data_IF_551447901642
#
_entry.id   IF_551447901642
#
_cell.length_a   1.000
_cell.length_b   1.000
_cell.length_c   1.000
_cell.angle_alpha   90.00
_cell.angle_beta   90.00
_cell.angle_gamma   90.00
#
_symmetry.space_group_name_H-M   'P 1'
#
loop_
_entity.id
_entity.type
_entity.pdbx_description
1 polymer ?
#
# COMPACT_ATOMS: atom_id res chain seq x y z
N UNK A 1 -29.73 8.31 20.18
CA UNK A 1 -28.61 9.19 19.79
C UNK A 1 -27.77 8.91 18.82
N UNK A 2 -27.58 9.48 17.64
CA UNK A 2 -27.16 8.97 16.62
C UNK A 2 -25.10 9.71 17.09
N UNK A 3 -24.27 8.87 16.76
CA UNK A 3 -22.79 8.70 16.70
C UNK A 3 -22.41 9.07 15.58
N UNK A 4 -20.87 9.87 15.01
CA UNK A 4 -20.19 9.87 14.38
C UNK A 4 -19.59 8.32 13.94
N UNK A 5 -19.51 8.11 12.54
CA UNK A 5 -18.94 6.74 12.02
C UNK A 5 -17.92 6.26 12.14
N UNK A 6 -16.62 6.81 12.24
CA UNK A 6 -15.33 6.55 12.59
C UNK A 6 -15.09 7.05 14.18
N UNK A 7 -15.22 7.58 14.86
CA UNK A 7 -14.59 7.97 16.29
C UNK A 7 -15.61 8.07 17.05
N UNK A 8 -17.00 7.52 16.96
CA UNK A 8 -18.47 7.64 17.77
C UNK A 8 -18.59 8.56 18.53
N UNK A 9 -18.44 9.98 17.96
CA UNK A 9 -18.09 11.41 18.67
C UNK A 9 -20.19 11.24 18.43
N UNK A 10 -20.76 11.86 19.88
CA UNK A 10 -21.88 12.13 20.07
C UNK A 10 -22.30 13.31 19.38
N UNK A 11 -23.43 13.32 18.19
CA UNK A 11 -24.27 14.26 17.87
C UNK A 11 -25.11 14.95 18.72
N UNK A 12 -25.34 16.34 18.41
CA UNK A 12 -26.37 17.10 19.45
C UNK A 12 -27.48 16.83 18.83
N UNK A 13 -28.61 16.84 19.75
CA UNK A 13 -29.71 16.75 19.75
C UNK A 13 -30.42 18.02 18.70
N UNK A 14 -31.27 17.88 18.11
CA UNK A 14 -32.11 18.90 17.62
C UNK A 14 -32.74 19.81 18.48
N UNK A 15 -33.32 20.84 18.31
CA UNK A 15 -34.01 21.56 19.27
C UNK A 15 -33.52 22.86 20.20
N UNK A 16 -32.44 22.72 19.53
CA UNK A 16 -32.01 24.55 20.76
C UNK A 16 -31.25 25.04 19.64
N UNK A 17 -32.08 25.70 19.13
CA UNK A 17 -31.14 27.36 17.87
C UNK A 17 -31.19 26.81 16.96
N UNK A 18 -31.00 25.78 16.06
CA UNK A 18 -30.27 24.82 14.96
C UNK A 18 -29.29 24.88 15.25
N UNK A 19 -28.09 25.39 16.26
CA UNK A 19 -26.94 24.84 16.63
C UNK A 19 -26.03 23.56 16.26
N UNK A 20 -27.38 22.32 16.60
CA UNK A 20 -26.64 20.99 15.87
C UNK A 20 -26.68 20.55 14.56
N UNK A 21 -27.00 21.80 13.51
CA UNK A 21 -26.66 21.58 12.37
C UNK A 21 -24.92 21.96 11.76
N UNK A 22 -24.80 22.76 12.51
CA UNK A 22 -23.33 23.75 12.31
C UNK A 22 -22.52 22.45 13.20
N UNK A 23 -22.88 22.36 14.23
CA UNK A 23 -21.99 21.33 15.24
C UNK A 23 -21.55 20.25 14.74
N UNK A 24 -22.52 19.45 14.14
CA UNK A 24 -22.57 18.27 13.60
C UNK A 24 -22.04 18.30 12.93
N UNK A 25 -21.98 18.98 11.77
CA UNK A 25 -20.75 19.16 10.25
C UNK A 25 -19.59 19.56 10.62
N UNK A 26 -19.38 19.95 11.99
CA UNK A 26 -17.81 20.06 12.16
C UNK A 26 -17.40 18.97 12.63
N UNK A 27 -18.22 18.12 13.15
CA UNK A 27 -18.14 16.33 14.49
C UNK A 27 -17.77 16.07 13.32
N UNK A 28 -18.57 15.78 12.06
CA UNK A 28 -18.17 15.21 10.86
C UNK A 28 -16.75 14.82 10.07
N UNK A 29 -16.45 16.21 9.90
CA UNK A 29 -15.08 16.43 9.50
C UNK A 29 -14.19 16.45 10.49
N UNK A 30 -14.32 16.24 11.55
CA UNK A 30 -13.31 16.04 12.72
C UNK A 30 -13.12 14.26 12.81
N UNK A 31 -14.33 13.72 12.96
CA UNK A 31 -14.75 12.17 12.29
C UNK A 31 -13.95 11.81 11.32
N UNK A 32 -14.20 12.72 10.33
CA UNK A 32 -12.79 12.05 8.62
C UNK A 32 -11.55 12.47 9.13
N UNK A 33 -11.11 13.17 9.90
CA UNK A 33 -9.35 13.68 9.44
C UNK A 33 -8.92 13.72 10.96
N UNK A 34 -9.45 12.96 11.66
CA UNK A 34 -8.52 12.44 13.25
C UNK A 34 -8.12 11.16 12.39
N UNK A 35 -7.16 10.87 12.98
CA UNK A 35 -6.46 9.28 12.75
C UNK A 35 -7.12 8.70 11.54
N UNK A 36 -6.96 9.93 10.36
CA UNK A 36 -7.20 9.76 8.80
C UNK A 36 -6.93 8.63 8.55
N UNK A 37 -7.62 7.12 8.62
CA UNK A 37 -7.74 5.86 7.26
C UNK A 37 -8.33 6.12 6.47
N UNK A 38 -7.78 6.35 5.28
CA UNK A 38 -8.49 5.55 3.46
C UNK A 38 -8.49 4.04 3.40
N UNK A 39 -9.59 4.06 2.84
CA UNK A 39 -9.39 2.34 2.20
C UNK A 39 -8.40 2.34 1.11
N UNK A 40 -8.41 3.23 -0.14
CA UNK A 40 -8.06 3.22 -1.16
C UNK A 40 -7.51 4.45 -1.46
N UNK A 41 -6.08 4.85 -2.17
CA UNK A 41 -5.51 5.98 -3.36
C UNK A 41 -5.97 5.61 -4.54
N UNK A 42 -6.46 4.84 -5.15
CA UNK A 42 -6.27 4.31 -6.39
C UNK A 42 -7.25 4.12 -6.84
N UNK A 43 -8.50 4.70 -6.68
CA UNK A 43 -9.89 4.21 -7.24
C UNK A 43 -10.31 5.81 -8.05
N UNK A 44 -10.19 5.89 -9.19
CA UNK A 44 -10.96 7.36 -9.64
C UNK A 44 -12.06 7.03 -9.43
N UNK A 45 -13.15 5.90 -9.48
CA UNK A 45 -14.48 6.26 -9.32
C UNK A 45 -15.20 5.56 -7.94
N UNK A 46 -16.34 6.24 -7.06
CA UNK A 46 -17.08 5.40 -6.31
C UNK A 46 -16.97 3.80 -6.21
N UNK A 47 -16.75 3.07 -4.75
CA UNK A 47 -17.63 2.11 -4.88
C UNK A 47 -18.76 2.01 -4.84
N UNK A 48 -19.37 0.63 -5.42
CA UNK A 48 -20.87 0.52 -5.77
C UNK A 48 -21.77 0.58 -4.18
N UNK A 49 -21.13 -0.10 -3.63
CA UNK A 49 -21.53 0.21 -2.13
C UNK A 49 -20.92 0.59 -0.73
N UNK A 50 -20.56 1.87 -0.72
CA UNK A 50 -19.62 2.33 0.36
C UNK A 50 -20.73 2.08 1.61
N UNK A 51 -20.04 2.11 2.71
CA UNK A 51 -20.72 2.30 3.99
C UNK A 51 -20.28 3.85 4.24
N UNK A 52 -21.30 3.82 5.45
CA UNK A 52 -20.96 5.23 5.92
C UNK A 52 -19.75 5.32 6.64
N UNK A 53 -18.72 6.56 6.82
CA UNK A 53 -17.66 6.90 7.02
C UNK A 53 -16.33 6.55 6.27
N UNK A 54 -17.05 5.57 5.16
CA UNK A 54 -15.27 5.20 4.47
C UNK A 54 -15.01 6.49 3.80
N UNK A 55 -13.82 5.81 3.59
CA UNK A 55 -13.34 7.50 3.30
C UNK A 55 -11.62 6.55 1.92
N UNK A 56 -11.81 7.64 0.95
CA UNK A 56 -10.75 7.75 -0.17
C UNK A 56 -10.32 8.79 -0.50
N UNK A 57 -8.88 8.42 -0.98
CA UNK A 57 -8.15 9.67 -1.80
C UNK A 57 -8.47 9.03 -2.88
N UNK A 58 -9.08 10.45 -3.85
CA UNK A 58 -9.65 9.73 -4.77
C UNK A 58 -8.61 10.42 -6.11
N UNK A 59 -8.79 9.22 -6.75
CA UNK A 59 -7.23 8.70 -7.78
C UNK A 59 -8.10 9.88 -9.34
N UNK A 60 -6.64 10.52 -9.75
CA UNK A 60 -6.68 11.24 -10.95
C UNK A 60 -7.42 13.00 -10.61
N UNK A 61 -8.68 12.52 -11.86
CA UNK A 61 -9.43 13.91 -11.68
C UNK A 61 -11.12 13.00 -10.98
N UNK A 62 -10.95 11.88 -10.40
CA UNK A 62 -12.10 11.37 -10.61
C UNK A 62 -13.06 11.79 -11.71
N UNK A 63 -14.16 10.05 -11.21
CA UNK A 63 -15.09 9.54 -12.25
C UNK A 63 -16.31 9.83 -11.19
N UNK A 64 -17.62 9.83 -12.57
CA UNK A 64 -18.73 9.53 -11.35
C UNK A 64 -19.10 10.66 -10.61
N UNK A 65 -19.28 10.32 -9.51
CA UNK A 65 -19.85 11.20 -8.19
C UNK A 65 -18.50 11.41 -7.62
N UNK A 66 -17.42 11.11 -7.94
CA UNK A 66 -16.33 11.97 -7.90
C UNK A 66 -15.65 12.87 -9.19
N UNK A 67 -16.33 12.84 -9.81
CA UNK A 67 -15.41 14.13 -11.07
C UNK A 67 -16.02 15.22 -10.46
N UNK A 68 -13.97 15.79 -10.94
CA UNK A 68 -13.43 16.64 -10.49
C UNK A 68 -13.04 16.83 -9.56
N UNK A 69 -13.05 15.81 -8.23
CA UNK A 69 -12.66 15.79 -6.76
C UNK A 69 -11.03 14.84 -6.78
N UNK A 70 -10.19 15.09 -7.77
CA UNK A 70 -9.34 14.80 -7.48
C UNK A 70 -8.08 14.67 -6.34
N UNK A 71 -7.88 13.94 -5.56
CA UNK A 71 -6.91 14.04 -4.62
C UNK A 71 -7.03 14.62 -3.14
N UNK A 72 -8.53 14.75 -3.29
CA UNK A 72 -9.73 15.38 -2.30
C UNK A 72 -9.55 14.02 -1.49
N UNK A 73 -10.00 14.00 0.07
CA UNK A 73 -10.22 12.67 0.57
C UNK A 73 -11.98 13.01 0.81
N UNK A 74 -12.63 11.94 -0.15
CA UNK A 74 -13.73 11.12 -0.36
C UNK A 74 -14.33 10.49 1.03
N UNK A 75 -15.37 11.16 1.55
CA UNK A 75 -16.05 10.58 2.53
C UNK A 75 -17.38 10.09 2.28
N UNK A 76 -17.63 8.53 2.30
CA UNK A 76 -19.03 8.26 2.20
C UNK A 76 -20.09 9.16 3.50
N UNK A 77 -20.90 9.43 3.31
CA UNK A 77 -22.09 10.47 4.27
C UNK A 77 -23.52 10.15 4.01
N UNK A 78 -24.33 9.75 4.36
CA UNK A 78 -25.80 9.84 4.64
C UNK A 78 -26.31 9.77 2.39
N UNK A 79 -25.59 8.46 2.51
CA UNK A 79 -25.83 7.62 0.95
C UNK A 79 -25.24 8.89 0.24
N UNK A 80 -24.30 9.32 0.38
CA UNK A 80 -23.63 10.45 -1.01
C UNK A 80 -22.21 10.61 -0.34
N UNK A 81 -21.48 11.62 -0.68
CA UNK A 81 -20.24 11.63 -1.23
C UNK A 81 -20.18 13.42 -0.66
N UNK A 82 -19.00 13.33 0.37
CA UNK A 82 -18.57 14.47 0.73
C UNK A 82 -17.06 14.68 0.66
N UNK A 83 -16.47 15.82 0.13
CA UNK A 83 -14.49 15.85 -0.28
C UNK A 83 -14.27 17.11 0.77
N UNK A 84 -13.19 16.49 1.01
CA UNK A 84 -12.04 17.58 1.83
C UNK A 84 -11.27 17.53 1.23
N UNK A 85 -10.85 18.90 1.05
CA UNK A 85 -9.75 19.20 -0.14
C UNK A 85 -8.33 19.38 1.47
N UNK A 86 -7.27 18.83 1.13
CA UNK A 86 -6.03 18.45 1.65
C UNK A 86 -5.12 20.07 2.05
N UNK A 87 -4.69 20.11 2.74
CA UNK A 87 -3.39 20.72 2.64
C UNK A 87 -2.31 20.51 3.18
N UNK A 88 -1.62 20.83 2.89
CA UNK A 88 0.13 20.68 2.88
C UNK A 88 0.36 20.50 4.18
N UNK A 89 1.14 19.26 4.73
CA UNK A 89 1.47 18.77 6.27
C UNK A 89 0.39 17.84 6.98
N UNK A 90 -1.07 17.67 6.07
CA UNK A 90 -2.27 16.58 6.34
C UNK A 90 -1.54 15.19 5.66
N UNK A 91 -2.02 14.19 6.67
CA UNK A 91 -1.51 13.13 6.42
C UNK A 91 -2.53 12.09 6.65
N UNK A 92 -3.10 10.80 5.86
CA UNK A 92 -3.71 9.66 5.49
C UNK A 92 -2.69 8.06 5.91
N UNK A 93 -3.26 7.41 6.70
CA UNK A 93 -3.30 5.89 6.49
C UNK A 93 -3.58 5.71 5.34
N UNK A 94 -3.30 4.57 4.32
CA UNK A 94 -3.87 3.60 2.99
C UNK A 94 -4.02 2.01 3.63
N UNK A 95 -5.16 1.88 4.01
CA UNK A 95 -5.52 0.55 4.48
C UNK A 95 -4.93 -0.79 3.75
N UNK A 96 -5.29 -0.48 2.27
CA UNK A 96 -5.19 -1.88 1.33
C UNK A 96 -3.14 -1.66 1.33
N UNK A 97 -2.66 -0.26 0.75
CA UNK A 97 -1.58 -1.02 0.89
C UNK A 97 -0.28 -0.77 2.24
N UNK A 98 -1.41 -0.26 2.79
CA UNK A 98 -0.40 -0.62 4.58
C UNK A 98 0.61 0.73 4.63
N UNK A 99 -0.01 2.01 4.12
CA UNK A 99 1.61 3.14 3.84
C UNK A 99 1.11 4.38 4.33
N UNK A 100 1.69 5.36 5.04
CA UNK A 100 1.31 6.68 6.04
C UNK A 100 1.91 7.67 4.54
N UNK A 101 0.47 8.39 4.21
CA UNK A 101 0.67 9.30 3.35
C UNK A 101 0.82 11.23 3.63
N UNK A 102 1.88 11.78 3.12
CA UNK A 102 1.85 13.44 3.68
C UNK A 102 1.04 14.07 2.17
N UNK A 103 0.42 15.27 2.43
CA UNK A 103 -0.18 15.49 1.47
C UNK A 103 0.70 17.19 1.58
N UNK A 104 1.37 17.45 0.16
CA UNK A 104 2.61 18.13 -0.14
C UNK A 104 2.83 18.97 -1.31
N UNK A 105 2.71 20.15 -1.88
CA UNK A 105 2.55 20.81 -3.25
C UNK A 105 1.81 20.16 -4.14
N UNK A 106 0.26 19.70 -3.44
CA UNK A 106 -0.71 19.64 -4.44
C UNK A 106 -0.79 18.30 -4.35
N UNK A 107 0.36 17.36 -3.83
CA UNK A 107 0.06 16.15 -4.12
C UNK A 107 0.10 14.82 -2.63
N UNK A 108 -0.79 13.79 -2.96
CA UNK A 108 -0.22 12.92 -1.78
C UNK A 108 0.83 11.90 -2.32
N UNK A 109 1.56 12.14 -0.92
CA UNK A 109 3.25 11.47 -1.42
C UNK A 109 3.32 10.44 -0.06
N UNK A 110 4.28 9.52 -0.94
CA UNK A 110 4.88 8.51 0.12
C UNK A 110 6.18 8.79 0.82
N UNK A 111 6.90 8.62 1.92
CA UNK A 111 7.85 9.01 2.44
C UNK A 111 8.13 8.99 3.84
N UNK A 112 9.46 8.91 4.58
CA UNK A 112 9.63 9.09 5.94
C UNK A 112 10.26 10.32 6.17
N UNK A 113 11.12 11.19 5.37
CA UNK A 113 11.75 11.80 4.91
C UNK A 113 12.04 12.94 3.71
N UNK A 114 12.46 13.97 3.85
CA UNK A 114 12.06 15.31 2.56
C UNK A 114 13.07 16.14 3.22
N UNK A 115 13.46 16.88 2.18
CA UNK A 115 14.33 18.02 2.06
C UNK A 115 13.27 19.20 1.23
N UNK A 116 13.46 20.41 1.32
CA UNK A 116 12.92 21.46 1.27
C UNK A 116 12.28 21.33 -0.01
N UNK A 117 13.41 20.99 -0.89
CA UNK A 117 13.11 21.27 -3.11
C UNK A 117 13.09 19.81 -2.93
N UNK A 118 12.07 18.85 -2.26
CA UNK A 118 11.82 17.53 -2.89
C UNK A 118 12.62 16.27 -2.74
N UNK A 119 13.66 16.22 -2.76
CA UNK A 119 14.64 15.33 -1.91
C UNK A 119 14.06 14.30 -1.36
N UNK A 120 14.18 12.75 -1.23
CA UNK A 120 12.93 12.24 -0.58
C UNK A 120 13.52 10.95 -0.01
N UNK A 121 13.81 10.30 1.26
CA UNK A 121 13.64 8.72 1.49
C UNK A 121 12.27 8.43 1.43
N UNK A 122 12.38 6.79 1.50
CA UNK A 122 11.12 6.36 1.54
C UNK A 122 11.54 4.76 1.87
N UNK A 123 10.60 4.35 2.48
CA UNK A 123 10.33 2.75 2.43
C UNK A 123 9.30 2.17 1.39
N UNK A 124 9.63 0.82 1.14
CA UNK A 124 8.84 0.15 0.66
C UNK A 124 8.77 -1.39 1.02
N UNK A 125 8.02 -1.71 1.20
CA UNK A 125 7.46 -3.09 1.53
C UNK A 125 6.15 -3.92 -0.08
N UNK A 126 6.34 -4.37 -0.55
CA UNK A 126 5.78 -4.83 -1.76
C UNK A 126 6.15 -5.67 -1.41
N UNK A 127 4.48 -6.59 -1.49
CA UNK A 127 3.53 -8.05 -1.90
C UNK A 127 3.32 -8.31 -3.56
N UNK A 128 3.81 -9.71 -3.48
CA UNK A 128 3.10 -10.14 -4.57
C UNK A 128 3.09 -11.73 -4.55
N UNK A 129 2.03 -12.35 -4.95
CA UNK A 129 1.80 -13.78 -5.11
C UNK A 129 2.84 -14.58 -6.52
N UNK A 130 3.26 -15.51 -6.10
CA UNK A 130 3.80 -16.20 -7.75
C UNK A 130 3.35 -17.80 -7.71
N UNK A 131 2.75 -18.08 -8.60
CA UNK A 131 2.23 -19.13 -8.77
C UNK A 131 3.34 -19.83 -9.62
N UNK A 132 3.88 -21.57 -9.09
CA UNK A 132 5.14 -21.98 -9.65
C UNK A 132 5.10 -23.20 -10.16
N UNK A 133 5.49 -22.81 -11.76
CA UNK A 133 5.67 -24.01 -12.81
C UNK A 133 6.93 -24.44 -13.34
N UNK A 134 7.71 -25.18 -13.74
CA UNK A 134 9.02 -25.07 -14.38
C UNK A 134 9.99 -25.01 -13.64
N UNK A 135 11.09 -25.29 -14.05
CA UNK A 135 12.80 -24.65 -13.36
C UNK A 135 12.72 -23.45 -12.38
N UNK A 136 12.56 -22.18 -13.11
CA UNK A 136 12.60 -21.06 -12.99
C UNK A 136 11.19 -19.82 -13.29
N UNK A 137 10.77 -19.55 -12.23
CA UNK A 137 10.00 -18.34 -12.08
C UNK A 137 10.08 -17.03 -11.81
N UNK A 138 10.20 -16.52 -12.83
CA UNK A 138 10.27 -14.83 -12.81
C UNK A 138 9.14 -14.19 -12.41
N UNK A 139 8.87 -13.61 -11.04
CA UNK A 139 7.70 -12.91 -10.86
C UNK A 139 7.42 -11.59 -10.87
N UNK A 140 6.18 -11.05 -10.61
CA UNK A 140 6.11 -9.35 -11.02
C UNK A 140 6.76 -8.20 -10.05
N UNK A 141 7.41 -9.15 -8.85
CA UNK A 141 7.80 -8.60 -7.63
C UNK A 141 9.49 -7.51 -8.62
N UNK A 142 9.24 -6.27 -8.76
CA UNK A 142 10.39 -6.19 -9.14
C UNK A 142 11.40 -5.13 -8.24
N UNK A 143 12.90 -5.12 -8.00
CA UNK A 143 13.39 -4.59 -7.82
C UNK A 143 13.54 -3.35 -8.67
N UNK A 144 13.25 -2.52 -8.46
CA UNK A 144 13.31 -1.32 -9.48
C UNK A 144 14.80 -0.43 -9.27
N UNK A 145 15.13 -0.44 -10.43
CA UNK A 145 16.39 1.14 -10.60
C UNK A 145 16.40 2.41 -9.14
N UNK A 146 17.68 2.49 -9.04
CA UNK A 146 17.76 3.49 -7.91
C UNK A 146 17.41 3.12 -6.82
N UNK A 147 16.84 1.74 -6.48
CA UNK A 147 16.66 1.35 -5.07
C UNK A 147 17.67 0.51 -4.49
N UNK A 148 17.48 0.99 -2.95
CA UNK A 148 18.51 0.01 -2.20
C UNK A 148 18.01 -1.33 -1.43
N UNK A 149 18.05 -2.18 -2.10
CA UNK A 149 17.15 -3.44 -1.61
C UNK A 149 17.75 -3.78 -0.16
N UNK A 150 17.01 -4.41 0.66
CA UNK A 150 17.17 -4.74 2.28
C UNK A 150 17.09 -6.08 2.17
N UNK A 151 16.09 -6.78 1.47
CA UNK A 151 16.18 -8.37 1.48
C UNK A 151 14.96 -8.57 0.80
N UNK A 152 14.68 -9.66 0.87
CA UNK A 152 13.05 -10.76 0.03
C UNK A 152 12.53 -11.60 0.81
N UNK A 153 11.50 -11.75 1.97
CA UNK A 153 10.90 -12.63 2.55
C UNK A 153 10.03 -13.69 1.33
N UNK A 154 9.87 -14.78 1.66
CA UNK A 154 9.22 -15.71 1.14
C UNK A 154 8.51 -16.45 2.10
N UNK A 155 7.02 -16.81 1.95
CA UNK A 155 6.01 -18.13 2.58
C UNK A 155 4.97 -18.79 1.35
N UNK A 156 5.68 -20.01 1.75
CA UNK A 156 4.65 -20.84 1.20
C UNK A 156 3.36 -20.82 1.33
N UNK A 157 2.29 -20.80 0.43
CA UNK A 157 1.03 -20.41 0.92
C UNK A 157 0.57 -21.42 0.09
N UNK A 158 0.98 -22.64 -0.70
CA UNK A 158 0.43 -23.55 -1.26
C UNK A 158 1.40 -24.54 -1.31
N UNK A 159 1.58 -25.87 -0.83
CA UNK A 159 2.57 -26.82 -0.70
C UNK A 159 3.39 -26.69 -2.14
N UNK A 160 4.27 -26.68 -2.22
CA UNK A 160 5.20 -26.68 -3.66
C UNK A 160 5.45 -28.27 -4.02
N UNK A 161 5.30 -28.96 -5.09
CA UNK A 161 5.32 -30.04 -5.69
C UNK A 161 6.46 -30.04 -7.11
N UNK A 162 7.06 -31.13 -6.97
CA UNK A 162 8.00 -31.93 -8.22
C UNK A 162 9.82 -31.16 -7.71
N UNK A 163 9.53 -30.15 -7.00
CA UNK A 163 11.43 -29.31 -6.44
C UNK A 163 11.33 -30.24 -4.91
N UNK A 164 12.56 -30.39 -4.65
CA UNK A 164 12.74 -31.13 -3.24
C UNK A 164 13.04 -29.84 -2.33
N UNK A 165 13.35 -28.44 -2.78
CA UNK A 165 13.49 -27.55 -1.85
C UNK A 165 13.41 -26.27 -3.15
N UNK A 166 13.48 -25.03 -2.59
CA UNK A 166 14.06 -24.23 -3.99
C UNK A 166 14.72 -22.90 -3.60
N UNK A 167 14.90 -22.18 -4.20
CA UNK A 167 15.98 -20.60 -3.97
C UNK A 167 15.19 -19.56 -4.43
N UNK A 168 15.26 -18.24 -3.66
CA UNK A 168 14.83 -17.42 -4.15
C UNK A 168 16.22 -16.01 -3.91
N UNK A 169 16.01 -15.33 -5.51
CA UNK A 169 17.15 -14.49 -5.91
C UNK A 169 16.81 -13.59 -7.20
N UNK A 170 17.95 -13.10 -7.81
CA UNK A 170 17.67 -12.43 -8.97
C UNK A 170 18.31 -13.46 -10.16
N UNK A 171 18.42 -13.15 -11.44
CA UNK A 171 19.20 -13.13 -12.16
C UNK A 171 20.80 -13.22 -12.18
N UNK A 172 21.82 -14.33 -12.05
CA UNK A 172 23.06 -14.36 -12.35
C UNK A 172 23.03 -14.82 -10.74
N UNK A 173 22.44 -14.60 -9.64
CA UNK A 173 22.53 -14.76 -8.42
C UNK A 173 21.41 -15.58 -7.68
N UNK A 174 20.65 -16.67 -7.63
CA UNK A 174 19.70 -17.34 -7.90
C UNK A 174 19.20 -17.63 -6.25
N UNK A 175 19.95 -17.26 -5.26
CA UNK A 175 19.94 -18.00 -3.56
C UNK A 175 20.24 -16.44 -3.44
N UNK A 176 20.37 -15.40 -3.65
CA UNK A 176 20.72 -13.84 -3.35
C UNK A 176 19.66 -13.77 -1.78
N UNK A 177 18.53 -13.79 -1.83
CA UNK A 177 17.85 -14.10 -0.66
C UNK A 177 17.34 -15.09 0.31
N UNK A 178 17.95 -16.34 -0.12
CA UNK A 178 17.45 -17.53 0.56
C UNK A 178 17.86 -18.65 -0.29
N UNK A 179 18.58 -19.68 -0.03
CA UNK A 179 18.63 -21.66 -0.43
C UNK A 179 17.90 -22.45 0.39
N UNK A 180 17.72 -23.70 -0.13
CA UNK A 180 17.16 -24.73 0.32
C UNK A 180 15.92 -24.65 1.09
N UNK A 181 14.83 -23.54 0.42
CA UNK A 181 13.56 -23.46 1.36
C UNK A 181 12.36 -24.59 0.94
N UNK A 182 11.52 -24.48 2.30
CA UNK A 182 10.83 -24.93 2.82
C UNK A 182 10.21 -25.33 1.68
N UNK A 183 9.35 -26.68 1.54
CA UNK A 183 8.57 -27.06 0.31
C UNK A 183 6.42 -26.59 0.88
N UNK A 184 6.92 -26.97 2.41
CA UNK A 184 5.46 -26.76 2.94
C UNK A 184 4.53 -26.01 3.31
N UNK A 185 3.16 -25.93 3.49
CA UNK A 185 2.57 -24.61 3.48
C UNK A 185 2.86 -24.33 4.60
N UNK A 186 2.99 -23.14 4.93
CA UNK A 186 3.57 -22.21 6.28
C UNK A 186 4.62 -21.97 6.21
N UNK A 187 5.99 -22.27 5.34
CA UNK A 187 7.14 -22.79 5.54
C UNK A 187 7.26 -20.79 4.71
N UNK A 188 8.21 -20.20 5.66
CA UNK A 188 8.80 -19.03 5.36
C UNK A 188 10.38 -18.88 5.77
N UNK A 189 10.83 -17.89 4.75
CA UNK A 189 12.16 -17.33 5.27
C UNK A 189 12.59 -15.34 5.15
N UNK A 190 13.02 -15.27 5.70
CA UNK A 190 13.61 -13.58 6.08
C UNK A 190 14.56 -13.90 5.54
N UNK A 191 15.10 -13.65 4.03
CA UNK A 191 15.92 -13.58 2.78
C UNK A 191 16.94 -11.45 2.72
N UNK A 192 17.15 -11.56 4.42
CA UNK A 192 17.82 -10.34 4.68
C UNK A 192 19.26 -10.50 3.84
N UNK A 193 19.71 -9.32 3.46
CA UNK A 193 20.67 -8.59 2.46
C UNK A 193 21.52 -7.96 3.39
N UNK A 194 22.90 -7.34 3.29
CA UNK A 194 23.44 -6.13 3.31
C UNK A 194 22.69 -5.37 2.25
N UNK A 195 22.48 -3.63 3.06
CA UNK A 195 22.10 -2.64 2.13
C UNK A 195 22.92 -2.69 0.16
N UNK A 196 21.67 -3.24 -0.39
CA UNK A 196 22.44 -3.47 -1.53
C UNK A 196 21.94 -2.55 -2.65
N UNK A 197 22.18 -1.13 -3.27
CA UNK A 197 22.15 -0.58 -4.55
C UNK A 197 21.72 -1.02 -5.91
N UNK A 198 20.80 -1.27 -6.67
CA UNK A 198 20.34 -1.73 -7.53
C UNK A 198 20.24 -0.65 -9.09
N UNK A 199 20.75 -0.94 -9.99
CA UNK A 199 21.13 0.23 -11.19
C UNK A 199 20.15 -0.24 -12.11
N UNK A 200 19.47 -1.15 -12.20
CA UNK A 200 17.97 -1.58 -13.54
C UNK A 200 17.39 -2.25 -12.60
N UNK A 201 15.83 -2.21 -13.35
CA UNK A 201 14.91 -2.96 -13.02
C UNK A 201 15.39 -4.68 -12.97
N UNK A 202 15.10 -5.06 -11.73
CA UNK A 202 15.66 -6.19 -11.28
C UNK A 202 14.29 -7.36 -10.83
N UNK A 203 13.91 -7.85 -11.59
CA UNK A 203 13.05 -9.08 -11.03
C UNK A 203 13.28 -9.70 -9.78
N UNK A 204 12.86 -10.55 -9.45
CA UNK A 204 12.85 -11.40 -8.31
C UNK A 204 12.67 -12.91 -8.70
N UNK A 205 13.50 -13.62 -8.52
CA UNK A 205 13.43 -15.35 -9.71
C UNK A 205 13.04 -16.29 -8.08
N UNK A 206 12.34 -16.86 -8.61
CA UNK A 206 12.42 -18.33 -7.40
C UNK A 206 12.80 -19.46 -8.71
N UNK A 207 13.85 -20.08 -8.09
CA UNK A 207 14.44 -21.37 -8.71
C UNK A 207 14.18 -23.01 -8.00
N UNK A 208 14.11 -23.60 -8.94
CA UNK A 208 13.77 -25.00 -7.99
C UNK A 208 15.28 -25.70 -7.98
N UNK A 209 15.31 -26.55 -7.18
CA UNK A 209 15.98 -27.70 -6.47
C UNK A 209 15.83 -28.95 -6.71
N UNK A 210 16.70 -29.91 -7.27
CA UNK A 210 15.80 -31.51 -7.19
C UNK A 210 15.22 -31.54 -7.96
N UNK A 211 14.55 -30.90 -9.11
CA UNK A 211 12.90 -31.20 -9.75
C UNK A 211 12.72 -29.50 -10.42
N UNK A 212 11.88 -30.00 -11.20
CA UNK A 212 11.25 -28.77 -11.52
C UNK A 212 9.83 -28.40 -10.61
N UNK A 213 8.83 -27.42 -10.43
CA UNK A 213 8.04 -27.18 -10.00
C UNK A 213 6.97 -27.72 -11.36
N UNK A 214 6.06 -28.07 -9.98
CA UNK A 214 4.68 -28.93 -10.94
C UNK A 214 3.82 -28.41 -10.21
N UNK A 215 3.37 -27.81 -9.47
CA UNK A 215 2.57 -27.04 -8.55
C UNK A 215 3.31 -26.01 -7.39
N UNK A 216 2.09 -24.90 -6.66
CA UNK A 216 2.40 -24.70 -5.33
C UNK A 216 2.43 -23.27 -5.36
N UNK A 217 2.31 -22.24 -4.70
CA UNK A 217 2.38 -21.14 -4.61
C UNK A 217 3.11 -20.09 -3.63
N UNK A 218 4.06 -19.37 -3.41
CA UNK A 218 4.53 -18.62 -2.81
C UNK A 218 3.71 -17.26 -2.77
N UNK A 219 3.87 -16.47 -1.50
CA UNK A 219 4.22 -15.05 -1.36
C UNK A 219 4.94 -14.29 -1.04
N UNK A 220 5.44 -13.70 -1.99
CA UNK A 220 7.14 -12.72 -1.64
C UNK A 220 6.77 -11.63 -1.02
N UNK A 221 7.64 -10.46 0.01
CA UNK A 221 7.66 -9.52 0.13
C UNK A 221 9.14 -8.89 0.31
N UNK A 222 9.53 -7.87 -0.83
CA UNK A 222 10.69 -7.32 -1.50
C UNK A 222 10.65 -5.42 -0.41
N UNK A 223 11.80 -6.03 0.35
CA UNK A 223 11.72 -4.90 1.66
C UNK A 223 13.09 -3.69 0.29
N UNK A 224 12.59 -2.72 0.36
CA UNK A 224 13.44 -1.77 0.04
C UNK A 224 13.24 -0.01 0.43
N UNK A 225 14.75 0.64 0.75
CA UNK A 225 14.60 1.70 0.36
C UNK A 225 14.53 2.96 -1.39
N UNK A 226 13.40 3.69 -1.56
CA UNK A 226 13.85 4.60 -2.22
C UNK A 226 14.22 6.06 -2.57
N UNK A 227 14.94 6.73 -3.21
CA UNK A 227 15.02 8.00 -3.09
C UNK A 227 14.62 8.79 -4.38
N UNK A 228 14.88 10.06 -3.91
CA UNK A 228 13.82 11.02 -5.37
C UNK A 228 14.73 12.19 -5.33
N UNK A 229 15.31 12.11 -6.51
CA UNK A 229 16.78 13.40 -6.64
C UNK A 229 15.70 14.82 -6.34
N UNK A 230 16.05 16.13 -5.44
CA UNK A 230 15.67 17.30 -5.55
C UNK A 230 15.16 17.82 -6.80
N UNK A 231 13.97 18.39 -6.78
CA UNK A 231 13.58 19.14 -7.52
C UNK A 231 14.46 20.26 -7.77
N UNK A 232 14.24 21.17 -9.77
CA UNK A 232 15.06 22.05 -9.96
C UNK A 232 14.70 22.93 -9.50
#
# INVERSE_FOLDING_TARGET
MSDSPNLALPFLAAGQAQKHVTLNEALLMLDALVQCAVESRTLAAPPATPTDGQRFVVAGGGAGEWAGQGGAIAVSADGGWRFIAPRDGWQAFVRDEGVVLSFLAGAWLPGLARTAHGGALSLHAIEAEVTLSGASVTSSLVIESRRTCLGVAARTIQAITGATSFKVGIAGEPAKFGDLLGLDEGASNIGIIGPTGFYADTPVVITANGGAFTGGRVRLVLYALGFTAPAA
#
